data_IF_441441869902
#
_entry.id   IF_441441869902
#
_cell.length_a   1.000
_cell.length_b   1.000
_cell.length_c   1.000
_cell.angle_alpha   90.00
_cell.angle_beta   90.00
_cell.angle_gamma   90.00
#
_symmetry.space_group_name_H-M   'P 1'
#
loop_
_entity.id
_entity.type
_entity.pdbx_description
1 polymer ?
#
# COMPACT_ATOMS: atom_id res chain seq x y z
N UNK A 1 -11.62 16.19 7.77
CA UNK A 1 -12.23 15.63 9.35
C UNK A 1 -11.71 14.00 8.75
N UNK A 2 -11.47 13.45 7.69
CA UNK A 2 -11.60 11.63 7.76
C UNK A 2 -10.37 11.35 7.98
N UNK A 3 -9.02 11.95 8.13
CA UNK A 3 -7.82 11.15 8.26
C UNK A 3 -7.99 11.16 10.04
N UNK A 4 -8.14 11.38 10.53
CA UNK A 4 -8.42 11.31 12.26
C UNK A 4 -9.28 9.87 12.73
N UNK A 5 -10.14 10.08 11.72
CA UNK A 5 -11.41 8.43 12.18
C UNK A 5 -10.61 7.72 11.49
N UNK A 6 -9.93 7.55 10.42
CA UNK A 6 -8.83 6.12 9.86
C UNK A 6 -7.78 5.53 11.30
N UNK A 7 -7.53 6.34 11.38
CA UNK A 7 -6.32 6.15 12.53
C UNK A 7 -6.80 5.62 13.75
N UNK A 8 -8.24 5.70 14.20
CA UNK A 8 -8.68 4.99 15.40
C UNK A 8 -9.31 3.60 15.61
N UNK A 9 -8.79 2.84 15.02
CA UNK A 9 -9.21 1.20 14.63
C UNK A 9 -8.01 0.20 14.61
N UNK A 10 -6.99 0.90 13.86
CA UNK A 10 -6.21 -0.29 13.21
C UNK A 10 -4.60 0.15 13.74
N UNK A 11 -4.25 1.32 13.99
CA UNK A 11 -3.02 1.87 13.95
C UNK A 11 -2.44 2.31 12.97
N UNK A 12 -1.39 3.00 12.13
CA UNK A 12 -1.13 3.49 11.24
C UNK A 12 -0.78 3.08 10.00
N UNK A 13 -0.89 1.41 9.89
CA UNK A 13 -0.57 0.35 9.62
C UNK A 13 -2.08 0.42 8.72
N UNK A 14 -3.05 -0.16 9.35
CA UNK A 14 -4.48 0.08 9.32
C UNK A 14 -5.35 0.78 8.03
N UNK A 15 -4.91 2.17 8.85
CA UNK A 15 -5.41 3.52 8.82
C UNK A 15 -4.66 3.74 7.53
N UNK A 16 -3.94 4.14 6.98
CA UNK A 16 -3.40 3.64 5.45
C UNK A 16 -3.83 2.89 4.74
N UNK A 17 -3.66 1.32 4.82
CA UNK A 17 -4.76 0.39 4.06
C UNK A 17 -6.52 1.26 3.53
N UNK A 18 -6.85 1.48 4.98
CA UNK A 18 -8.30 1.50 4.54
C UNK A 18 -8.56 3.39 3.63
N UNK A 19 -7.38 4.03 4.02
CA UNK A 19 -7.56 5.29 3.30
C UNK A 19 -6.91 4.90 1.55
N UNK A 20 -6.05 3.48 1.24
CA UNK A 20 -6.21 3.36 -0.19
C UNK A 20 -7.21 3.09 -0.86
N UNK A 21 -8.33 2.01 -0.02
CA UNK A 21 -9.54 1.41 -0.27
C UNK A 21 -10.20 2.59 -0.51
N UNK A 22 -10.62 3.30 0.68
CA UNK A 22 -12.04 4.20 0.67
C UNK A 22 -11.97 5.26 -0.46
N UNK A 23 -10.72 6.21 -0.72
CA UNK A 23 -10.23 6.77 -1.56
C UNK A 23 -9.25 6.76 -2.65
N UNK A 24 -9.89 5.47 -3.14
CA UNK A 24 -9.15 5.02 -4.83
C UNK A 24 -9.57 6.02 -5.77
N UNK A 25 -10.63 7.04 -5.62
CA UNK A 25 -10.45 8.26 -7.11
C UNK A 25 -9.72 9.09 -6.65
N UNK A 26 -9.11 9.31 -5.58
CA UNK A 26 -8.18 10.33 -5.35
C UNK A 26 -6.46 10.30 -5.32
N UNK A 27 -5.75 10.44 -6.06
CA UNK A 27 -4.58 10.59 -6.58
C UNK A 27 -3.63 10.84 -5.18
N UNK A 28 -4.25 12.45 -4.69
CA UNK A 28 -3.50 12.57 -3.60
C UNK A 28 -3.82 11.95 -1.97
N UNK A 29 -4.53 11.24 -2.04
CA UNK A 29 -4.99 10.49 -0.65
C UNK A 29 -4.24 9.03 -1.24
N UNK A 30 -4.24 8.25 -2.11
CA UNK A 30 -3.68 7.40 -3.12
C UNK A 30 -1.79 7.64 -2.73
N UNK A 31 -1.44 8.67 -2.70
CA UNK A 31 -0.06 9.19 -3.01
C UNK A 31 0.24 8.80 -1.31
N UNK A 32 -0.38 9.98 -0.53
CA UNK A 32 -0.40 9.81 0.76
C UNK A 32 0.56 8.25 1.91
N UNK A 33 -1.09 8.10 1.35
CA UNK A 33 -1.17 6.53 2.06
C UNK A 33 -0.31 5.30 1.50
N UNK A 34 -0.02 5.52 0.16
CA UNK A 34 1.42 4.43 0.07
C UNK A 34 2.15 5.12 0.92
N UNK A 35 2.70 6.06 0.88
CA UNK A 35 4.07 7.17 1.46
C UNK A 35 4.08 6.19 2.91
N UNK A 36 2.97 6.66 3.58
CA UNK A 36 2.72 6.75 5.28
C UNK A 36 2.73 4.98 5.48
N UNK A 37 2.28 3.89 4.37
CA UNK A 37 2.64 2.61 4.45
C UNK A 37 3.66 2.34 4.13
N UNK A 38 4.54 2.53 3.53
CA UNK A 38 5.76 2.80 2.97
C UNK A 38 6.78 2.87 4.37
N UNK A 39 6.77 4.26 4.34
CA UNK A 39 7.17 4.82 6.24
C UNK A 39 7.23 4.15 7.51
N UNK A 40 5.87 3.26 7.39
CA UNK A 40 5.69 1.61 8.49
C UNK A 40 6.08 0.78 8.54
N UNK A 41 6.35 0.40 7.14
CA UNK A 41 7.21 -0.95 6.97
C UNK A 41 8.43 -0.40 7.02
N UNK A 42 9.23 0.39 6.75
CA UNK A 42 10.83 0.83 6.07
C UNK A 42 11.74 0.67 8.16
N UNK A 43 12.24 -0.39 7.66
CA UNK A 43 13.11 -0.85 8.59
C UNK A 43 12.59 -1.69 9.83
N UNK A 44 11.12 -2.35 9.96
CA UNK A 44 9.72 -2.64 10.81
C UNK A 44 9.23 -3.96 9.88
N UNK A 45 10.83 -5.36 10.82
CA UNK A 45 9.33 -6.47 10.59
C UNK A 45 8.24 -6.31 10.67
N UNK A 46 7.94 -6.18 12.02
CA UNK A 46 6.81 -6.50 12.56
C UNK A 46 5.42 -5.26 11.80
N UNK A 47 6.06 -3.88 11.01
CA UNK A 47 5.03 -2.89 10.04
C UNK A 47 5.06 -3.61 8.51
N UNK A 48 6.19 -4.76 8.41
CA UNK A 48 6.10 -5.03 6.98
C UNK A 48 4.97 -6.44 6.95
N UNK A 49 5.27 -6.91 8.02
CA UNK A 49 4.20 -8.31 8.55
C UNK A 49 2.51 -7.99 8.82
N UNK A 50 2.69 -6.86 9.36
CA UNK A 50 1.14 -6.18 9.78
C UNK A 50 0.56 -5.39 8.07
N UNK A 51 1.34 -5.14 7.45
CA UNK A 51 0.61 -4.41 5.79
C UNK A 51 0.39 -5.69 5.12
N UNK A 52 1.41 -6.73 5.30
CA UNK A 52 0.88 -7.91 4.33
C UNK A 52 0.03 -8.47 4.51
N UNK A 53 -0.51 -8.77 6.23
CA UNK A 53 -1.46 -9.28 6.24
C UNK A 53 -2.74 -8.78 6.35
N UNK A 54 -2.61 -7.27 6.26
CA UNK A 54 -4.12 -6.42 6.14
C UNK A 54 -4.04 -6.41 4.63
N UNK A 55 -3.62 -6.93 3.86
CA UNK A 55 -3.74 -6.76 2.08
C UNK A 55 -2.98 -5.38 2.14
N UNK A 56 -1.78 -5.09 2.36
CA UNK A 56 -1.11 -3.44 2.05
C UNK A 56 -0.62 -3.61 0.46
N UNK A 57 -0.19 -5.26 0.27
CA UNK A 57 0.24 -5.01 -1.13
C UNK A 57 -0.42 -5.05 -2.25
N UNK A 58 -1.95 -5.84 -2.41
CA UNK A 58 -3.12 -5.86 -3.00
C UNK A 58 -3.54 -4.37 -3.36
N UNK A 59 -3.40 -3.91 -2.05
CA UNK A 59 -3.90 -2.19 -2.02
C UNK A 59 -3.31 -1.51 -2.67
N UNK A 60 -1.89 -1.39 -2.83
CA UNK A 60 -0.69 -0.95 -3.70
C UNK A 60 -0.47 -1.15 -4.81
N UNK A 61 -0.89 -2.29 -5.29
CA UNK A 61 -0.80 -2.75 -6.59
C UNK A 61 -1.65 -2.28 -7.33
N UNK A 62 -2.81 -2.26 -6.65
CA UNK A 62 -4.36 -1.64 -7.16
C UNK A 62 -4.04 0.16 -7.87
N UNK A 63 -3.70 0.62 -6.40
CA UNK A 63 -3.18 2.03 -6.52
C UNK A 63 -2.14 1.82 -7.94
N UNK A 64 -1.26 1.66 -8.22
CA UNK A 64 -0.78 1.62 -9.35
C UNK A 64 -1.14 1.30 -10.64
N UNK A 65 -2.47 0.86 -10.33
CA UNK A 65 -3.46 -0.14 -11.53
C UNK A 65 -4.52 1.60 -12.10
N UNK A 66 -4.84 2.21 -11.08
CA UNK A 66 -5.77 3.04 -11.59
C UNK A 66 -5.30 4.04 -11.14
N UNK A 67 -4.06 4.52 -11.04
CA UNK A 67 -3.47 5.77 -11.19
C UNK A 67 -2.51 5.61 -12.28
N UNK A 68 -1.88 5.13 -13.21
CA UNK A 68 -1.42 4.75 -14.37
C UNK A 68 -0.60 5.99 -14.40
N UNK A 69 -1.33 6.67 -14.66
CA UNK A 69 -1.75 8.39 -14.66
C UNK A 69 -0.44 9.32 -14.02
N UNK A 70 -0.53 8.87 -12.67
CA UNK A 70 -0.13 9.76 -11.81
C UNK A 70 1.18 9.49 -11.69
N UNK A 71 2.00 10.27 -11.83
CA UNK A 71 3.86 10.03 -11.41
C UNK A 71 4.05 9.79 -9.62
N UNK A 72 3.14 10.74 -9.27
CA UNK A 72 3.17 10.86 -8.07
C UNK A 72 3.04 9.38 -7.18
N UNK A 73 1.71 8.99 -7.63
CA UNK A 73 0.83 7.85 -6.91
C UNK A 73 1.88 6.76 -7.36
N UNK A 74 2.47 7.10 -8.60
CA UNK A 74 3.41 5.49 -8.94
C UNK A 74 4.70 5.56 -8.28
N UNK A 75 5.05 6.94 -8.03
CA UNK A 75 6.58 6.57 -7.21
C UNK A 75 6.37 6.12 -6.09
N UNK A 76 5.21 6.90 -5.59
CA UNK A 76 4.68 6.83 -3.64
C UNK A 76 4.68 4.83 -3.39
N UNK A 77 4.08 4.27 -4.52
CA UNK A 77 3.47 3.02 -4.40
C UNK A 77 4.43 2.35 -4.59
N UNK A 78 5.03 2.16 -5.53
CA UNK A 78 6.42 1.22 -5.83
C UNK A 78 7.59 1.70 -5.10
N UNK A 79 7.73 2.66 -4.52
CA UNK A 79 9.13 2.65 -3.02
C UNK A 79 7.90 1.92 -2.47
N UNK A 80 6.70 2.31 -1.64
CA UNK A 80 6.29 1.48 -0.65
C UNK A 80 6.45 0.06 -0.79
N UNK A 81 5.71 -0.29 -2.12
CA UNK A 81 6.01 -2.07 -2.56
C UNK A 81 7.33 -2.30 -1.89
N UNK A 82 7.97 -2.02 -2.82
CA UNK A 82 9.69 -2.06 -2.25
C UNK A 82 10.21 -2.15 -0.93
N UNK A 83 9.59 -1.54 -0.08
CA UNK A 83 10.17 -1.54 1.37
C UNK A 83 9.17 -2.57 1.78
N UNK A 84 8.16 -2.51 1.80
CA UNK A 84 7.18 -3.74 2.18
C UNK A 84 7.78 -4.77 2.21
N UNK A 85 8.91 -5.88 0.41
CA UNK A 85 9.03 -6.59 0.05
C UNK A 85 10.73 -6.67 0.31
N UNK A 86 11.49 -6.06 0.64
CA UNK A 86 13.07 -5.72 0.91
C UNK A 86 13.18 -7.13 1.67
N UNK A 87 13.21 -7.17 2.55
CA UNK A 87 12.95 -8.36 3.77
C UNK A 87 12.32 -9.18 4.54
N UNK A 88 10.65 -9.28 3.51
CA UNK A 88 10.13 -10.34 3.91
C UNK A 88 9.08 -10.90 2.45
N UNK A 89 9.76 -12.07 2.41
CA UNK A 89 9.50 -13.29 2.07
C UNK A 89 7.96 -13.48 1.34
N UNK A 90 7.23 -13.67 2.93
CA UNK A 90 6.11 -13.84 2.13
C UNK A 90 4.90 -12.65 1.03
N UNK A 91 5.40 -11.22 2.13
CA UNK A 91 5.43 -10.34 0.72
C UNK A 91 5.82 -9.99 -0.38
N UNK A 92 7.15 -10.68 -0.78
CA UNK A 92 7.39 -11.16 -1.75
C UNK A 92 6.35 -12.05 -2.61
N UNK A 93 5.99 -12.85 -1.87
CA UNK A 93 4.88 -13.92 -2.60
C UNK A 93 4.04 -13.40 -2.89
N UNK A 94 3.29 -12.53 -2.66
CA UNK A 94 2.29 -11.83 -2.65
C UNK A 94 2.14 -10.84 -3.51
N UNK A 95 3.36 -9.98 -3.74
CA UNK A 95 3.71 -9.18 -4.88
C UNK A 95 3.56 -9.29 -6.15
N UNK A 96 4.33 -10.52 -6.39
CA UNK A 96 4.41 -11.87 -7.65
C UNK A 96 3.02 -12.48 -7.87
N UNK A 97 2.26 -12.49 -7.17
CA UNK A 97 0.80 -13.00 -7.49
C UNK A 97 0.09 -11.75 -7.39
N UNK A 98 0.09 -10.81 -6.62
CA UNK A 98 -0.73 -9.22 -7.52
C UNK A 98 0.03 -9.12 -8.83
N UNK A 99 1.07 -9.16 -9.21
CA UNK A 99 1.57 -9.01 -10.54
C UNK A 99 1.30 -9.70 -11.88
N UNK A 100 0.99 -11.18 -11.52
CA UNK A 100 0.57 -11.81 -12.35
C UNK A 100 -1.26 -12.07 -12.67
N UNK A 101 -1.81 -11.62 -11.65
CA UNK A 101 -3.25 -11.27 -12.01
C UNK A 101 -3.73 -10.54 -12.89
N UNK A 102 -2.90 -9.70 -13.36
CA UNK A 102 -2.61 -8.36 -14.42
C UNK A 102 -2.97 -8.75 -15.99
N UNK A 103 -2.37 -10.26 -16.22
CA UNK A 103 -2.33 -10.60 -17.49
C UNK A 103 -3.78 -11.57 -18.04
N UNK A 104 -4.69 -11.36 -17.14
CA UNK A 104 -6.17 -12.52 -17.66
C UNK A 104 -7.31 -11.74 -17.22
N UNK A 105 -7.73 -10.34 -16.65
CA UNK A 105 -8.78 -10.24 -17.13
C UNK A 105 -8.74 -8.44 -17.89
#
# INVERSE_FOLDING_TARGET
>A
EDNRELARHGGGVGAAIIALEQHAGSPDLQESASRVLGLLAMGSYEGQMQAGSARGVDALVRALREHESSEAVQESAVEALGRLVADNRENQGLARGGGAGAASL
#
